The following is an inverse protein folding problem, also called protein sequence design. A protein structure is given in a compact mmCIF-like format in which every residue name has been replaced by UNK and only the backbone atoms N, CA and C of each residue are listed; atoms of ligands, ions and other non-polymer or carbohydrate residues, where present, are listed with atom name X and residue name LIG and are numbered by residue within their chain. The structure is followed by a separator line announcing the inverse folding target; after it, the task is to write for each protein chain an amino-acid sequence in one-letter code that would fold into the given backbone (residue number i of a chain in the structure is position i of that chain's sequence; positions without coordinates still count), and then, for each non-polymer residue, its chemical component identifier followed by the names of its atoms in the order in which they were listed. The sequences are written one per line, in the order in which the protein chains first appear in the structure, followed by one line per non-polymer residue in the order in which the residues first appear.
data_IF_403350622423
#
_entry.id   IF_403350622423
#
_cell.length_a   1.000
_cell.length_b   1.000
_cell.length_c   1.000
_cell.angle_alpha   90.00
_cell.angle_beta   90.00
_cell.angle_gamma   90.00
#
_symmetry.space_group_name_H-M   'P 1'
#
loop_
_entity.id
_entity.type
_entity.pdbx_description
1 polymer ?
#
# COMPACT_ATOMS: atom_id res chain seq x y z
N UNK A 1 -23.36 -14.78 47.75
CA UNK A 1 -23.15 -14.13 47.08
C UNK A 1 -22.07 -14.73 45.67
N UNK A 2 -22.98 -14.38 44.55
CA UNK A 2 -21.87 -15.04 43.19
C UNK A 2 -21.31 -14.08 42.69
N UNK A 3 -19.67 -14.01 42.98
CA UNK A 3 -19.16 -12.92 42.18
C UNK A 3 -18.65 -14.17 40.76
N UNK A 4 -19.17 -13.41 40.01
CA UNK A 4 -19.23 -13.65 38.51
C UNK A 4 -17.80 -13.05 37.76
N UNK A 5 -16.83 -13.73 38.34
CA UNK A 5 -15.44 -13.03 37.40
C UNK A 5 -15.56 -13.16 35.60
N UNK A 6 -15.72 -11.42 35.57
CA UNK A 6 -15.40 -11.51 34.15
C UNK A 6 -14.66 -11.89 33.08
N UNK A 7 -14.91 -13.45 32.45
CA UNK A 7 -14.54 -13.69 31.50
C UNK A 7 -13.68 -12.75 30.75
N UNK A 8 -12.26 -12.57 30.12
CA UNK A 8 -11.69 -11.82 29.10
C UNK A 8 -12.61 -12.27 27.49
N UNK A 9 -13.14 -10.84 27.08
CA UNK A 9 -13.51 -11.04 25.93
C UNK A 9 -12.94 -11.33 25.21
N UNK A 10 -13.15 -12.78 24.64
CA UNK A 10 -12.22 -13.49 24.02
C UNK A 10 -12.09 -13.26 22.07
N UNK A 11 -10.95 -12.25 21.83
CA UNK A 11 -11.22 -11.65 20.24
C UNK A 11 -11.31 -12.93 19.83
N UNK A 12 -12.61 -12.70 18.75
CA UNK A 12 -12.93 -13.97 17.66
C UNK A 12 -12.12 -14.31 16.86
N UNK A 13 -11.17 -15.01 16.61
CA UNK A 13 -10.10 -15.63 15.57
C UNK A 13 -11.64 -15.36 14.36
N UNK A 14 -11.46 -14.74 13.37
CA UNK A 14 -12.11 -15.09 12.36
C UNK A 14 -11.12 -15.72 11.62
N UNK A 15 -12.02 -17.43 10.92
CA UNK A 15 -10.98 -18.25 10.49
C UNK A 15 -10.50 -17.80 9.10
N UNK A 16 -9.47 -17.88 8.43
CA UNK A 16 -9.04 -17.38 7.91
C UNK A 16 -9.79 -18.37 6.23
N UNK A 17 -10.51 -17.93 5.20
CA UNK A 17 -10.90 -18.50 4.32
C UNK A 17 -9.71 -18.59 3.04
N UNK A 18 -10.04 -19.62 2.74
CA UNK A 18 -8.81 -19.74 1.50
C UNK A 18 -9.60 -19.48 0.30
N UNK A 19 -11.09 -19.36 0.03
CA UNK A 19 -11.85 -19.18 -0.89
C UNK A 19 -11.08 -17.30 -0.98
N UNK A 20 -11.51 -16.47 0.03
CA UNK A 20 -11.63 -15.51 0.23
C UNK A 20 -10.33 -14.96 -0.17
N UNK A 21 -8.89 -15.38 -0.15
CA UNK A 21 -7.65 -15.19 -0.29
C UNK A 21 -7.30 -15.36 -1.79
N UNK A 22 -8.16 -16.89 -2.28
CA UNK A 22 -8.06 -16.84 -3.47
C UNK A 22 -8.56 -16.02 -5.11
N UNK A 23 -10.06 -15.25 -4.15
CA UNK A 23 -10.51 -14.07 -5.25
C UNK A 23 -9.86 -13.00 -5.12
N UNK A 24 -9.41 -12.66 -3.91
CA UNK A 24 -7.96 -11.50 -3.33
C UNK A 24 -7.17 -11.46 -4.77
N UNK A 25 -6.57 -12.97 -4.58
CA UNK A 25 -5.25 -13.20 -5.40
C UNK A 25 -5.72 -12.51 -7.44
N UNK A 26 -7.18 -12.83 -7.71
CA UNK A 26 -7.42 -12.49 -8.85
C UNK A 26 -7.58 -11.36 -9.00
N UNK A 27 -8.22 -10.54 -8.15
CA UNK A 27 -7.56 -9.01 -7.91
C UNK A 27 -6.59 -7.96 -7.87
N UNK A 28 -5.49 -9.08 -7.30
CA UNK A 28 -4.65 -8.29 -6.71
C UNK A 28 -3.47 -7.69 -7.81
N UNK A 29 -3.44 -8.24 -8.84
CA UNK A 29 -2.41 -7.84 -10.01
C UNK A 29 -1.16 -8.36 -9.47
N UNK A 30 0.19 -8.06 -10.81
CA UNK A 30 1.63 -8.21 -10.48
C UNK A 30 2.26 -7.41 -9.49
N UNK A 31 2.62 -7.93 -8.34
CA UNK A 31 3.49 -7.23 -7.66
C UNK A 31 4.44 -6.39 -7.85
N UNK A 32 5.13 -6.75 -9.06
CA UNK A 32 6.45 -6.01 -9.78
C UNK A 32 5.80 -4.73 -10.80
N UNK A 33 4.29 -4.84 -11.02
CA UNK A 33 3.86 -3.70 -11.78
C UNK A 33 3.59 -3.03 -10.82
N UNK A 34 2.61 -3.08 -9.83
CA UNK A 34 1.58 -2.43 -8.93
C UNK A 34 1.80 -2.68 -7.66
N UNK A 35 3.20 -2.75 -6.98
CA UNK A 35 3.57 -2.51 -5.67
C UNK A 35 2.69 -1.66 -4.50
N UNK A 36 2.26 -0.90 -5.18
CA UNK A 36 1.72 0.09 -4.33
C UNK A 36 -0.16 -0.43 -3.81
N UNK A 37 -1.04 -0.90 -5.33
CA UNK A 37 -2.41 -1.29 -5.10
C UNK A 37 -1.93 -2.94 -4.50
N UNK A 38 -1.09 -2.99 -4.85
CA UNK A 38 -1.07 -4.26 -4.08
C UNK A 38 -0.89 -4.65 -2.32
N UNK A 39 0.10 -3.64 -1.94
CA UNK A 39 0.26 -3.15 -0.83
C UNK A 39 -0.93 -3.05 0.36
N UNK A 40 -1.89 -1.98 -0.84
CA UNK A 40 -3.47 -1.63 0.06
C UNK A 40 -4.47 -2.47 0.04
N UNK A 41 -4.65 -3.16 -1.07
CA UNK A 41 -5.36 -4.47 -1.29
C UNK A 41 -5.30 -5.42 -0.67
N UNK A 42 -3.81 -5.75 0.24
CA UNK A 42 -3.67 -6.64 0.86
C UNK A 42 -3.94 -6.22 2.44
N UNK A 43 -3.93 -4.53 2.68
CA UNK A 43 -3.95 -3.80 4.08
C UNK A 43 -5.43 -3.98 4.32
N UNK A 44 -6.48 -3.56 2.93
CA UNK A 44 -7.51 -3.56 3.50
C UNK A 44 -8.11 -5.23 3.74
N UNK A 45 -7.99 -5.82 3.20
CA UNK A 45 -7.74 -7.64 3.34
C UNK A 45 -7.89 -7.82 4.52
N UNK A 46 -6.93 -7.54 5.28
CA UNK A 46 -6.56 -8.24 6.74
C UNK A 46 -7.02 -7.57 6.98
N UNK A 47 -7.75 -5.89 7.12
CA UNK A 47 -8.21 -4.96 7.98
C UNK A 47 -7.54 -4.71 9.42
N UNK A 48 -8.11 -4.79 11.04
CA UNK A 48 -8.38 -4.34 11.71
C UNK A 48 -8.07 -5.64 12.05
N UNK A 49 -8.06 -6.99 11.53
CA UNK A 49 -7.79 -8.54 12.35
C UNK A 49 -6.30 -8.64 12.68
N UNK A 50 -5.93 -9.53 13.54
CA UNK A 50 -5.24 -9.79 14.05
C UNK A 50 -5.12 -11.65 13.80
N UNK A 51 -3.93 -11.46 12.69
CA UNK A 51 -3.69 -13.39 12.06
C UNK A 51 -2.23 -13.86 12.50
N UNK A 52 -2.67 -14.87 12.76
CA UNK A 52 -1.29 -15.64 13.18
C UNK A 52 -0.33 -15.70 12.15
N UNK A 53 1.04 -16.39 12.52
CA UNK A 53 2.37 -16.10 11.67
C UNK A 53 1.97 -17.51 10.74
N UNK A 54 1.35 -18.34 11.11
CA UNK A 54 0.81 -19.54 9.90
C UNK A 54 -0.23 -19.08 8.85
N UNK A 55 -1.38 -18.61 9.48
CA UNK A 55 -1.99 -17.67 8.80
C UNK A 55 -1.59 -16.29 7.92
N UNK A 56 -0.86 -15.67 8.61
CA UNK A 56 -0.34 -14.94 7.41
C UNK A 56 0.85 -15.58 6.13
N UNK A 57 1.53 -16.69 7.20
CA UNK A 57 2.44 -17.08 5.32
C UNK A 57 1.56 -18.12 4.88
N UNK A 58 0.50 -18.28 4.95
CA UNK A 58 -0.42 -19.35 4.08
C UNK A 58 -0.98 -18.13 2.90
N UNK A 59 -1.31 -16.76 3.63
CA UNK A 59 -2.16 -15.78 2.93
C UNK A 59 -0.86 -15.72 1.65
N UNK A 60 0.53 -15.10 2.16
CA UNK A 60 1.35 -14.61 1.17
C UNK A 60 1.55 -15.84 -0.02
N UNK A 61 1.83 -17.41 0.89
CA UNK A 61 1.74 -18.91 0.17
C UNK A 61 1.08 -18.59 -1.55
N UNK A 62 -0.46 -17.90 -0.79
CA UNK A 62 -1.29 -18.09 -1.55
C UNK A 62 -1.28 -17.27 -2.84
N UNK A 63 -1.10 -15.89 -2.57
CA UNK A 63 -1.18 -14.67 -3.24
C UNK A 63 0.24 -14.67 -4.01
N UNK A 64 1.39 -14.54 -3.33
CA UNK A 64 2.78 -14.30 -4.33
C UNK A 64 3.60 -15.83 -4.23
N UNK A 65 4.21 -15.58 -5.41
CA UNK A 65 5.37 -16.58 -6.00
C UNK A 65 6.29 -16.20 -4.76
N UNK A 66 7.54 -17.66 -4.59
CA UNK A 66 8.46 -17.41 -3.58
C UNK A 66 9.36 -16.45 -3.94
N UNK A 67 9.47 -16.04 -5.05
CA UNK A 67 10.73 -14.60 -5.44
C UNK A 67 9.62 -13.43 -4.80
N UNK A 68 8.75 -13.67 -5.56
CA UNK A 68 7.98 -12.44 -4.61
C UNK A 68 7.50 -12.20 -3.22
N UNK A 69 7.58 -13.75 -2.44
CA UNK A 69 7.94 -13.11 -0.85
C UNK A 69 9.02 -13.18 -0.79
N UNK A 70 10.00 -13.62 -1.42
CA UNK A 70 11.51 -13.30 -0.59
C UNK A 70 12.06 -11.79 -0.91
N UNK A 71 11.43 -11.37 -2.53
CA UNK A 71 11.81 -9.82 -2.15
C UNK A 71 11.29 -9.13 -1.15
N UNK A 72 9.70 -9.51 -0.85
CA UNK A 72 8.98 -8.85 0.04
C UNK A 72 9.84 -8.99 1.55
N UNK A 73 10.06 -9.87 1.94
CA UNK A 73 10.60 -9.89 3.11
C UNK A 73 12.19 -9.25 3.58
N UNK A 74 12.64 -9.36 2.42
CA UNK A 74 14.13 -8.68 2.33
C UNK A 74 13.81 -7.29 2.53
N UNK A 75 13.13 -6.75 1.40
CA UNK A 75 12.26 -5.18 1.81
C UNK A 75 11.97 -5.26 3.05
N UNK A 76 11.20 -5.51 4.03
CA UNK A 76 10.77 -5.30 4.80
C UNK A 76 11.08 -5.45 6.17
N UNK A 77 12.25 -6.40 6.08
CA UNK A 77 13.53 -6.30 7.14
C UNK A 77 14.23 -5.13 6.81
N UNK A 78 14.90 -4.54 5.61
CA UNK A 78 15.37 -3.63 5.36
C UNK A 78 14.59 -1.96 5.92
N UNK A 79 13.80 -2.18 5.55
CA UNK A 79 12.55 -0.67 6.21
C UNK A 79 12.68 -0.79 7.99
N UNK A 80 12.53 -2.30 8.32
CA UNK A 80 12.27 -2.57 9.74
C UNK A 80 13.86 -2.08 10.96
N UNK A 81 14.95 -2.48 9.71
CA UNK A 81 16.46 -2.00 10.80
C UNK A 81 16.28 -0.71 10.79
N UNK A 82 15.96 0.37 9.18
CA UNK A 82 16.19 1.43 8.86
C UNK A 82 15.20 2.35 10.12
N UNK A 83 13.97 2.09 10.26
CA UNK A 83 13.08 2.80 11.02
C UNK A 83 13.24 2.57 12.32
N UNK A 84 13.13 1.56 12.72
CA UNK A 84 12.51 0.93 13.94
C UNK A 84 13.65 0.56 15.22
N UNK A 85 14.42 -0.07 14.78
CA UNK A 85 15.31 -0.55 16.26
C UNK A 85 16.57 -1.42 15.15
N UNK A 86 17.03 -0.62 15.14
CA UNK A 86 18.67 -0.34 14.42
C UNK A 86 19.07 -1.72 13.88
N UNK A 87 20.42 -2.11 13.65
CA UNK A 87 20.81 -3.64 12.30
C UNK A 87 20.45 -4.45 13.08
N UNK A 88 20.02 -5.24 11.56
CA UNK A 88 20.14 -6.94 12.07
C UNK A 88 19.31 -7.65 12.99
N UNK A 89 17.97 -6.52 13.41
CA UNK A 89 16.61 -7.44 14.22
C UNK A 89 15.56 -7.56 13.15
N UNK A 90 15.58 -7.28 12.06
CA UNK A 90 14.26 -7.92 11.01
C UNK A 90 14.14 -9.34 10.96
N UNK A 91 15.44 -10.28 11.08
CA UNK A 91 14.76 -11.75 11.21
C UNK A 91 14.29 -12.59 12.59
N UNK A 92 14.50 -11.74 13.49
CA UNK A 92 13.39 -11.90 14.67
C UNK A 92 12.23 -11.48 14.64
N UNK A 93 11.61 -10.33 14.15
CA UNK A 93 10.64 -10.06 13.90
C UNK A 93 10.00 -10.26 12.58
N UNK A 94 10.32 -11.29 11.42
CA UNK A 94 10.19 -12.04 10.19
C UNK A 94 10.69 -13.41 10.42
N UNK A 95 10.69 -14.27 11.54
CA UNK A 95 11.32 -15.63 11.14
C UNK A 95 10.73 -16.53 10.22
N UNK A 96 11.52 -17.23 10.00
CA UNK A 96 11.28 -18.08 8.63
C UNK A 96 10.54 -19.28 9.33
N UNK A 97 10.66 -19.66 10.24
CA UNK A 97 10.19 -20.62 10.66
C UNK A 97 8.84 -20.50 11.79
N UNK A 98 7.81 -21.04 12.20
CA UNK A 98 7.13 -21.05 13.11
C UNK A 98 7.65 -20.94 14.61
N UNK A 99 7.21 -18.97 14.80
CA UNK A 99 8.04 -19.00 15.84
C UNK A 99 7.29 -19.89 17.46
N UNK A 100 6.00 -19.59 17.38
CA UNK A 100 5.10 -19.99 17.82
C UNK A 100 4.45 -19.70 19.11
N UNK A 101 4.09 -18.01 18.22
CA UNK A 101 3.18 -17.18 18.72
C UNK A 101 2.26 -17.24 18.97
N UNK A 102 1.39 -16.79 20.08
CA UNK A 102 -0.18 -17.08 20.24
C UNK A 102 -0.98 -15.78 21.02
N UNK A 103 -2.21 -16.04 20.17
CA UNK A 103 -2.98 -14.65 20.20
C UNK A 103 -3.38 -14.25 21.52
N UNK A 104 -3.29 -15.03 23.03
CA UNK A 104 -3.62 -14.67 24.02
C UNK A 104 -2.48 -14.03 24.36
N UNK A 105 -1.38 -14.24 24.19
CA UNK A 105 -0.23 -13.47 24.97
C UNK A 105 0.20 -11.69 24.51
N UNK A 106 -0.06 -11.25 25.18
CA UNK A 106 0.17 -9.76 24.48
C UNK A 106 1.54 -9.23 23.64
N UNK A 107 2.50 -9.72 23.89
CA UNK A 107 4.05 -9.62 23.13
C UNK A 107 3.82 -10.27 22.07
N UNK A 108 3.03 -11.62 21.94
CA UNK A 108 3.16 -12.44 20.63
C UNK A 108 1.88 -11.45 20.02
N UNK A 109 1.21 -10.63 20.49
CA UNK A 109 0.01 -10.23 19.08
C UNK A 109 0.88 -8.99 18.43
N UNK A 110 1.43 -8.34 19.49
CA UNK A 110 2.94 -6.83 19.44
C UNK A 110 3.60 -7.44 17.78
N UNK A 111 4.60 -8.61 17.91
CA UNK A 111 5.19 -9.07 17.43
C UNK A 111 4.53 -9.89 15.75
N UNK A 112 2.99 -10.39 16.13
CA UNK A 112 2.13 -10.17 14.60
C UNK A 112 1.82 -9.12 14.20
N UNK A 113 1.86 -7.79 14.89
CA UNK A 113 1.26 -6.48 14.58
C UNK A 113 2.42 -5.72 13.77
N UNK A 114 4.13 -6.46 14.15
CA UNK A 114 4.65 -5.68 13.94
C UNK A 114 5.33 -6.61 12.63
N UNK A 115 5.04 -7.86 12.54
CA UNK A 115 4.89 -8.71 11.60
C UNK A 115 4.38 -8.49 9.89
N UNK A 116 2.34 -8.12 10.54
CA UNK A 116 1.59 -7.27 9.30
C UNK A 116 2.02 -6.22 8.65
N UNK A 117 2.65 -5.25 9.58
CA UNK A 117 3.50 -4.14 9.56
C UNK A 117 4.21 -4.28 8.38
N UNK A 118 5.73 -5.12 8.64
CA UNK A 118 6.92 -5.34 7.55
C UNK A 118 6.22 -5.93 6.45
N UNK A 119 5.53 -6.75 6.27
CA UNK A 119 4.77 -7.32 5.22
C UNK A 119 4.37 -6.05 4.16
N UNK A 120 3.33 -5.63 4.60
CA UNK A 120 2.58 -4.02 4.25
C UNK A 120 3.99 -3.05 3.38
N UNK A 121 4.72 -2.81 4.00
CA UNK A 121 6.44 -2.06 4.28
C UNK A 121 6.83 -2.51 3.11
N UNK A 122 7.36 -3.66 3.23
CA UNK A 122 8.17 -4.93 2.27
C UNK A 122 7.62 -5.06 0.90
N UNK A 123 6.26 -4.98 0.71
CA UNK A 123 5.82 -5.02 -0.41
C UNK A 123 6.02 -3.68 -1.15
N UNK A 124 5.82 -2.60 -0.72
CA UNK A 124 5.54 -1.34 -0.87
C UNK A 124 7.34 -0.83 -1.71
N UNK A 125 7.92 -1.69 -1.11
CA UNK A 125 9.52 -1.16 -0.91
C UNK A 125 10.03 -2.40 -1.68
N UNK A 126 9.51 -3.62 -2.46
CA UNK A 126 9.86 -4.65 -2.95
C UNK A 126 10.39 -4.43 -4.31
N UNK A 127 10.39 -3.33 -5.20
CA UNK A 127 10.74 -2.58 -6.36
C UNK A 127 11.56 -1.39 -5.95
N UNK A 128 12.66 -1.52 -6.96
CA UNK A 128 13.15 -0.68 -6.81
C UNK A 128 12.66 1.02 -7.28
N UNK A 129 13.01 1.96 -6.23
CA UNK A 129 12.36 3.19 -7.10
C UNK A 129 12.88 3.93 -8.69
N UNK A 130 14.14 3.35 -8.36
CA UNK A 130 14.55 3.93 -9.86
C UNK A 130 13.93 2.95 -11.61
N UNK A 131 13.60 1.75 -10.77
CA UNK A 131 12.96 0.75 -12.43
C UNK A 131 11.72 1.07 -12.11
N UNK A 132 10.66 1.68 -11.38
CA UNK A 132 9.26 2.50 -11.44
C UNK A 132 9.52 3.72 -11.92
N UNK A 133 10.33 4.90 -12.01
CA UNK A 133 10.44 6.25 -12.40
C UNK A 133 9.89 6.24 -13.58
N UNK A 134 10.21 4.94 -14.48
CA UNK A 134 10.23 4.83 -15.58
C UNK A 134 8.99 4.75 -16.27
N UNK A 135 8.03 4.06 -15.30
CA UNK A 135 6.96 3.66 -15.55
C UNK A 135 5.88 4.66 -15.44
N UNK A 136 6.58 5.53 -13.89
CA UNK A 136 5.49 6.95 -13.22
C UNK A 136 5.86 8.12 -14.42
N UNK A 137 6.78 8.05 -15.10
CA UNK A 137 6.97 8.82 -16.13
C UNK A 137 6.57 9.11 -17.31
N UNK A 138 5.68 7.62 -17.84
CA UNK A 138 4.56 7.30 -18.82
C UNK A 138 3.15 7.13 -18.66
N UNK A 139 2.83 6.93 -17.02
CA UNK A 139 1.71 7.06 -16.74
C UNK A 139 0.76 8.42 -17.24
N UNK A 140 0.11 8.24 -17.98
CA UNK A 140 -1.11 9.14 -18.19
C UNK A 140 -2.86 8.81 -17.78
N UNK A 141 -3.48 9.76 -17.64
CA UNK A 141 -4.71 9.78 -17.84
C UNK A 141 -5.19 8.45 -18.83
N UNK A 142 -5.72 7.42 -18.33
CA UNK A 142 -6.34 6.68 -19.13
C UNK A 142 -7.52 7.29 -20.42
N UNK A 143 -7.91 6.47 -21.43
CA UNK A 143 -9.23 7.20 -22.41
C UNK A 143 -10.35 6.72 -21.10
N UNK A 144 -10.30 6.05 -20.80
CA UNK A 144 -12.13 5.78 -20.11
C UNK A 144 -11.58 5.45 -18.87
N UNK A 145 -11.11 6.25 -18.02
CA UNK A 145 -10.25 6.20 -16.62
C UNK A 145 -10.66 7.73 -15.81
N UNK A 146 -12.01 7.39 -15.16
CA UNK A 146 -12.44 8.40 -14.48
C UNK A 146 -11.38 8.90 -13.61
N UNK A 147 -11.48 10.44 -13.68
CA UNK A 147 -10.35 11.45 -13.06
C UNK A 147 -10.07 11.34 -11.97
N UNK A 148 -11.06 10.66 -10.63
CA UNK A 148 -10.85 10.94 -9.50
C UNK A 148 -10.12 9.76 -9.28
N UNK A 149 -9.91 8.51 -9.77
CA UNK A 149 -9.19 7.34 -10.10
C UNK A 149 -8.13 7.33 -10.29
N UNK A 150 -7.61 8.57 -11.57
CA UNK A 150 -6.37 8.94 -11.71
C UNK A 150 -5.79 9.38 -10.89
N UNK A 151 -6.18 10.67 -10.25
CA UNK A 151 -5.69 11.43 -9.53
C UNK A 151 -5.16 10.57 -8.19
N UNK A 152 -5.70 9.68 -7.73
CA UNK A 152 -5.42 8.44 -6.87
C UNK A 152 -4.73 7.96 -7.38
N UNK A 153 -4.53 7.40 -8.47
CA UNK A 153 -3.17 6.43 -8.68
C UNK A 153 -2.17 7.51 -9.38
N UNK A 154 -2.35 9.20 -9.79
CA UNK A 154 -1.20 9.72 -9.97
C UNK A 154 -0.47 10.01 -7.91
N UNK A 155 -1.64 10.11 -7.20
CA UNK A 155 -0.83 10.58 -5.89
C UNK A 155 0.45 9.28 -5.13
N UNK A 156 -0.23 8.47 -5.34
CA UNK A 156 0.13 7.41 -5.25
C UNK A 156 1.50 7.23 -5.71
N UNK A 157 1.84 7.02 -7.08
CA UNK A 157 3.21 7.45 -7.80
C UNK A 157 3.71 8.37 -7.21
N UNK A 158 3.69 9.44 -6.92
CA UNK A 158 4.60 10.38 -6.66
C UNK A 158 4.90 10.32 -5.34
N UNK A 159 4.27 9.46 -4.03
CA UNK A 159 4.79 9.10 -3.47
C UNK A 159 5.77 8.07 -3.09
N UNK A 160 5.36 7.55 -3.97
CA UNK A 160 6.63 6.18 -4.52
C UNK A 160 7.69 6.73 -5.00
N UNK A 161 7.48 7.27 -6.04
CA UNK A 161 8.74 7.15 -6.62
C UNK A 161 9.56 8.81 -6.95
N UNK A 162 9.07 10.31 -6.31
CA UNK A 162 9.69 10.89 -5.85
C UNK A 162 9.97 11.38 -4.38
N UNK A 163 9.72 10.20 -3.44
CA UNK A 163 9.62 10.51 -1.96
C UNK A 163 9.24 11.79 -1.68
N UNK A 164 8.54 12.51 -2.34
CA UNK A 164 7.87 14.06 -1.62
C UNK A 164 6.40 13.57 -1.38
N UNK A 165 6.04 13.92 -0.15
CA UNK A 165 4.54 13.38 0.25
C UNK A 165 3.67 14.72 -0.36
N UNK A 166 2.50 13.87 -1.13
CA UNK A 166 1.86 14.67 -1.79
C UNK A 166 1.03 15.88 -1.21
N UNK A 167 0.89 15.69 0.00
CA UNK A 167 0.12 16.15 1.16
C UNK A 167 1.02 17.94 1.55
N UNK A 168 2.43 17.74 1.37
CA UNK A 168 3.56 18.52 1.54
C UNK A 168 3.22 19.74 0.47
N UNK A 169 3.55 21.39 0.50
CA UNK A 169 3.97 22.54 -0.16
C UNK A 169 4.57 22.07 -1.96
N UNK A 170 5.41 21.06 -1.42
CA UNK A 170 6.35 20.65 -2.46
C UNK A 170 5.71 19.45 -3.29
N UNK A 171 5.31 18.48 -2.76
CA UNK A 171 3.96 17.79 -2.91
C UNK A 171 2.82 18.14 -4.01
N UNK A 172 2.05 19.59 -3.70
CA UNK A 172 1.21 19.72 -4.00
C UNK A 172 1.62 20.51 -5.41
N UNK A 173 2.72 21.44 -5.56
CA UNK A 173 3.11 21.64 -6.38
C UNK A 173 3.53 20.27 -7.90
N UNK A 174 4.17 19.25 -7.25
CA UNK A 174 4.24 18.41 -8.04
C UNK A 174 3.18 17.88 -8.49
N UNK A 175 2.09 17.43 -7.93
CA UNK A 175 1.01 16.96 -7.62
C UNK A 175 0.09 17.92 -8.90
N UNK A 176 -0.13 19.07 -8.86
CA UNK A 176 -0.92 20.20 -10.17
C UNK A 176 0.03 19.77 -11.52
N UNK A 177 1.59 19.92 -11.53
CA UNK A 177 2.27 19.77 -12.33
C UNK A 177 1.70 18.77 -13.43
N UNK A 178 1.91 17.60 -12.71
CA UNK A 178 1.90 16.19 -13.42
C UNK A 178 0.44 15.96 -13.62
N UNK A 179 -0.90 16.75 -13.34
CA UNK A 179 -1.83 16.33 -12.99
C UNK A 179 -2.54 17.72 -14.75
N UNK A 180 -1.83 18.25 -14.70
CA UNK A 180 -1.90 19.08 -16.05
C UNK A 180 -1.24 18.27 -17.68
N UNK A 181 -0.15 17.98 -17.26
CA UNK A 181 0.96 17.55 -17.90
C UNK A 181 0.16 15.80 -18.53
N UNK A 182 -0.15 15.53 -17.61
CA UNK A 182 -0.46 13.92 -17.55
C UNK A 182 -2.13 13.42 -18.26
N UNK A 183 -2.93 15.04 -17.84
CA UNK A 183 -4.21 14.47 -18.23
C UNK A 183 -4.77 14.39 -19.79
N UNK A 184 -5.70 13.33 -19.73
CA UNK A 184 -6.33 12.87 -21.13
C UNK A 184 -5.95 13.94 -21.83
N UNK A 185 -6.12 14.10 -23.62
CA UNK A 185 -5.65 14.54 -24.38
C UNK A 185 -6.64 15.86 -24.15
N UNK A 186 -8.07 15.78 -24.50
CA UNK A 186 -8.84 17.08 -24.05
C UNK A 186 -9.17 17.91 -23.21
N UNK A 187 -8.49 17.19 -21.94
CA UNK A 187 -8.52 17.33 -20.28
C UNK A 187 -7.42 18.52 -20.43
N UNK A 188 -6.43 17.48 -20.86
CA UNK A 188 -5.02 18.41 -21.01
C UNK A 188 -4.92 20.02 -21.58
N UNK A 189 -5.85 19.44 -22.65
CA UNK A 189 -5.83 20.65 -23.43
C UNK A 189 -7.09 22.19 -22.93
N UNK A 190 -7.75 21.81 -21.84
CA UNK A 190 -8.68 22.12 -21.49
C UNK A 190 -7.76 22.93 -20.36
N UNK A 191 -7.33 22.38 -19.74
CA UNK A 191 -6.05 22.81 -18.30
C UNK A 191 -4.96 23.58 -18.56
N UNK A 192 -4.31 23.39 -20.08
CA UNK A 192 -3.74 24.56 -20.36
C UNK A 192 -4.10 25.84 -20.85
N UNK A 193 -5.25 26.13 -21.09
CA UNK A 193 -5.72 26.99 -21.88
C UNK A 193 -6.59 27.89 -20.27
N UNK A 194 -6.69 26.73 -18.96
CA UNK A 194 -6.97 27.64 -17.67
C UNK A 194 -6.03 28.62 -17.43
N UNK A 195 -5.68 30.06 -17.54
CA UNK A 195 -5.15 31.50 -17.25
C UNK A 195 -4.15 30.80 -15.92
N UNK A 196 -2.78 31.32 -15.64
CA UNK A 196 -2.28 31.29 -14.44
C UNK A 196 -2.67 29.65 -13.74
N UNK A 197 -2.83 28.59 -14.18
CA UNK A 197 -3.04 27.45 -13.52
C UNK A 197 -2.05 26.64 -12.71
N UNK A 198 -0.72 27.46 -13.09
CA UNK A 198 0.79 27.19 -11.46
C UNK A 198 -0.14 28.32 -10.77
N UNK A 199 -0.53 29.43 -10.17
CA UNK A 199 -1.05 30.24 -9.04
C UNK A 199 -2.40 28.96 -8.38
N UNK A 200 -3.17 28.45 -9.27
CA UNK A 200 -4.64 27.45 -9.19
C UNK A 200 -4.46 26.84 -8.05
N UNK A 201 -5.57 26.69 -7.03
CA UNK A 201 -5.00 25.19 -6.25
C UNK A 201 -5.68 23.93 -6.91
N UNK A 202 -5.48 22.69 -6.91
CA UNK A 202 -5.88 21.15 -7.24
C UNK A 202 -7.03 21.29 -7.38
N UNK A 203 -8.36 21.73 -6.80
CA UNK A 203 -9.33 21.37 -6.36
C UNK A 203 -10.52 22.69 -7.91
N UNK A 204 -9.74 23.47 -8.21
CA UNK A 204 -9.81 24.75 -9.47
C UNK A 204 -9.57 23.69 -10.74
N UNK A 205 -8.53 23.16 -10.45
CA UNK A 205 -8.44 22.69 -12.05
C UNK A 205 -9.14 21.09 -12.10
N UNK A 206 -9.61 20.58 -10.92
CA UNK A 206 -10.84 19.09 -11.05
C UNK A 206 -11.80 19.83 -11.89
N UNK A 207 -12.45 20.76 -11.17
CA UNK A 207 -13.86 21.81 -11.34
C UNK A 207 -13.33 21.80 -13.20
N UNK A 208 -12.17 22.46 -13.51
CA UNK A 208 -12.00 23.01 -14.85
C UNK A 208 -11.92 22.11 -15.73
N UNK A 209 -11.35 20.18 -15.47
CA UNK A 209 -11.01 19.09 -16.21
C UNK A 209 -12.91 18.48 -16.33
N UNK A 210 -13.58 18.66 -14.97
CA UNK A 210 -14.89 17.87 -14.80
C UNK A 210 -15.76 18.57 -16.46
N UNK A 211 -15.88 19.36 -16.31
CA UNK A 211 -16.20 20.51 -17.65
C UNK A 211 -16.01 19.78 -18.75
N UNK A 212 -14.91 19.24 -19.19
CA UNK A 212 -14.72 18.44 -20.42
C UNK A 212 -15.15 17.26 -20.41
N UNK A 213 -15.43 16.57 -19.16
CA UNK A 213 -15.39 14.89 -19.11
C UNK A 213 -16.82 14.31 -20.06
#
# INVERSE_FOLDING_TARGET
MANLEQRPIGDVSVPLNTGDVRELKKEMGRLLEDPLGVSERLDQFLGPNIYTWVELQSILGILFTMEEREMTRHSGMRVWDRECQGPDQGDQKWPMQDPGWNNQNERHRQNMSDLRWMIIRGIREAVPKGQNIGKARSEHQGKDEPLADWLERLRKALQLYSGVDPNTAAGQVLLKTQFVAKSWGHIRKKLEKVGNWQDRGLQELLREAQKVL
#
